data_IF_708117960876
#
_entry.id   IF_708117960876
#
_cell.length_a   1.000
_cell.length_b   1.000
_cell.length_c   1.000
_cell.angle_alpha   90.00
_cell.angle_beta   90.00
_cell.angle_gamma   90.00
#
_symmetry.space_group_name_H-M   'P 1'
#
loop_
_entity.id
_entity.type
_entity.pdbx_description
1 polymer ?
#
# COMPACT_ATOMS: atom_id res chain seq x y z
N UNK A 1 9.81 -13.32 -9.44
CA UNK A 1 8.99 -13.14 -10.21
C UNK A 1 8.79 -10.93 -9.32
N UNK A 2 8.57 -10.49 -10.28
CA UNK A 2 8.66 -9.05 -9.41
C UNK A 2 6.70 -9.28 -9.38
N UNK A 3 6.22 -9.23 -8.30
CA UNK A 3 4.64 -8.75 -7.94
C UNK A 3 4.47 -7.78 -8.27
N UNK A 4 3.92 -7.14 -9.12
CA UNK A 4 3.37 -6.02 -9.42
C UNK A 4 2.64 -5.34 -8.59
N UNK A 5 2.97 -5.36 -7.02
CA UNK A 5 2.56 -4.49 -6.09
C UNK A 5 1.62 -3.29 -6.38
N UNK A 6 1.57 -2.73 -7.67
CA UNK A 6 0.74 -1.49 -7.96
C UNK A 6 -0.63 -2.16 -8.73
N UNK A 7 -1.83 -1.19 -8.18
CA UNK A 7 -2.82 -1.68 -9.15
C UNK A 7 -3.81 -0.29 -8.99
N UNK A 8 -4.65 0.20 -9.93
CA UNK A 8 -5.70 1.10 -9.73
C UNK A 8 -7.08 1.12 -9.24
N UNK A 9 -7.34 1.79 -8.04
CA UNK A 9 -8.93 1.77 -7.52
C UNK A 9 -9.41 3.31 -7.40
N UNK A 10 -10.83 3.68 -7.93
CA UNK A 10 -11.31 4.82 -7.87
C UNK A 10 -10.92 5.97 -8.20
N UNK A 11 -9.84 5.82 -9.20
CA UNK A 11 -9.17 7.06 -9.63
C UNK A 11 -7.42 7.12 -9.38
N UNK A 12 -6.96 6.12 -8.35
CA UNK A 12 -5.82 6.56 -7.19
C UNK A 12 -5.42 5.19 -7.85
N UNK A 13 -3.77 5.33 -7.96
CA UNK A 13 -2.71 4.04 -8.14
C UNK A 13 -2.16 3.62 -6.86
N UNK A 14 -2.34 2.36 -6.84
CA UNK A 14 -2.01 2.09 -4.97
C UNK A 14 -0.80 1.61 -5.05
N UNK A 15 0.52 1.68 -5.12
CA UNK A 15 1.88 0.82 -5.25
C UNK A 15 2.08 0.23 -3.64
N UNK A 16 2.07 -0.81 -3.44
CA UNK A 16 1.86 -1.75 -2.52
C UNK A 16 3.54 -2.39 -1.66
N UNK A 17 4.33 -1.79 -2.32
CA UNK A 17 5.70 -2.39 -2.20
C UNK A 17 6.38 -2.68 -1.07
N UNK A 18 6.23 -3.79 -0.46
CA UNK A 18 6.61 -4.05 1.23
C UNK A 18 8.28 -3.72 1.14
N UNK A 19 8.95 -3.11 2.41
CA UNK A 19 10.16 -3.16 2.91
C UNK A 19 10.89 -3.97 3.60
N UNK A 20 11.85 -4.86 3.02
CA UNK A 20 12.34 -5.94 3.61
C UNK A 20 13.24 -5.54 4.78
N UNK A 21 13.19 -6.16 5.91
CA UNK A 21 13.36 -5.78 6.74
C UNK A 21 14.69 -6.54 7.62
N UNK A 22 15.86 -6.48 8.35
CA UNK A 22 17.09 -6.86 8.38
C UNK A 22 16.54 -8.52 8.83
N UNK A 23 15.55 -8.36 9.57
CA UNK A 23 16.01 -10.01 10.63
C UNK A 23 15.31 -10.79 9.09
N UNK A 24 14.64 -10.35 8.41
CA UNK A 24 14.44 -11.06 6.69
C UNK A 24 12.69 -11.28 6.81
N UNK A 25 11.88 -10.28 7.81
CA UNK A 25 10.36 -10.02 7.62
C UNK A 25 10.12 -8.93 6.55
N UNK A 26 9.07 -8.49 6.38
CA UNK A 26 8.58 -7.90 4.75
C UNK A 26 7.58 -6.36 6.21
N UNK A 27 7.72 -5.58 6.17
CA UNK A 27 7.32 -4.16 6.64
C UNK A 27 6.17 -3.86 5.16
N UNK A 28 4.61 -3.84 5.59
CA UNK A 28 3.61 -3.21 4.59
C UNK A 28 4.45 -1.60 4.40
N UNK A 29 4.31 -1.59 3.23
CA UNK A 29 4.29 0.03 2.89
C UNK A 29 2.99 0.27 1.23
N UNK A 30 2.69 1.17 1.55
CA UNK A 30 1.73 1.84 0.39
C UNK A 30 1.73 3.49 0.22
N UNK A 31 2.30 3.89 -0.82
CA UNK A 31 2.21 5.22 -1.70
C UNK A 31 0.97 4.87 -2.94
N UNK A 32 -0.04 6.33 -2.41
CA UNK A 32 -1.07 6.44 -2.95
C UNK A 32 -0.50 7.54 -4.25
N UNK A 33 -1.04 7.70 -5.69
CA UNK A 33 -1.13 8.88 -6.05
C UNK A 33 -2.92 9.24 -7.08
N UNK A 34 -2.81 9.90 -7.24
CA UNK A 34 -3.65 10.42 -8.02
C UNK A 34 -3.44 9.54 -9.36
N UNK A 35 -4.69 9.04 -10.02
CA UNK A 35 -4.36 8.56 -11.57
C UNK A 35 -3.94 8.94 -12.72
N UNK A 36 -5.00 10.50 -12.23
CA UNK A 36 -5.10 11.72 -13.29
C UNK A 36 -4.05 12.63 -13.74
N UNK A 37 -3.15 12.70 -12.92
CA UNK A 37 -2.24 13.69 -12.61
C UNK A 37 -0.54 13.47 -12.25
N UNK A 38 -0.73 11.61 -11.18
CA UNK A 38 0.19 11.39 -10.48
C UNK A 38 0.72 12.37 -9.40
N UNK A 39 -0.66 12.66 -9.24
CA UNK A 39 -0.30 13.77 -7.66
C UNK A 39 -0.14 12.42 -6.66
N UNK A 40 0.89 12.38 -5.48
CA UNK A 40 1.35 11.92 -4.45
C UNK A 40 0.05 12.75 -3.24
N UNK A 41 -0.70 11.26 -3.39
CA UNK A 41 -2.03 11.76 -2.38
C UNK A 41 -1.50 11.26 -0.87
N UNK A 42 -1.00 10.28 -0.67
CA UNK A 42 -0.30 9.58 0.44
C UNK A 42 0.45 8.23 0.51
N UNK A 43 1.58 8.84 1.73
CA UNK A 43 2.88 7.48 1.61
C UNK A 43 2.40 7.26 2.99
N UNK A 44 2.79 6.10 2.91
CA UNK A 44 2.06 5.52 4.61
C UNK A 44 3.11 4.15 4.76
N UNK A 45 4.19 4.66 5.74
CA UNK A 45 4.67 3.05 6.41
C UNK A 45 3.85 3.10 7.21
N UNK A 46 3.85 1.57 7.76
CA UNK A 46 2.88 0.74 9.29
C UNK A 46 4.17 1.16 10.14
N UNK A 47 3.41 0.44 11.43
CA UNK A 47 4.52 0.40 12.49
C UNK A 47 5.09 -0.13 12.28
N UNK A 48 6.41 -0.33 13.06
CA UNK A 48 7.69 -1.85 12.99
C UNK A 48 7.28 -2.59 13.69
N UNK A 49 6.45 -2.62 14.41
CA UNK A 49 6.16 -3.90 15.19
C UNK A 49 4.92 -4.55 14.01
N UNK A 50 4.28 -3.85 12.89
CA UNK A 50 4.15 -4.59 12.19
C UNK A 50 4.31 -5.26 10.92
N UNK A 51 4.57 -6.17 11.20
CA UNK A 51 5.74 -6.57 10.61
C UNK A 51 5.10 -8.67 9.64
N UNK A 52 5.30 -8.99 8.47
CA UNK A 52 4.88 -9.82 8.23
C UNK A 52 6.26 -11.17 7.61
N UNK A 53 6.13 -12.33 7.72
CA UNK A 53 7.47 -13.57 6.82
C UNK A 53 7.31 -13.54 5.84
N UNK A 54 6.02 -13.38 4.91
CA UNK A 54 6.56 -13.70 4.02
C UNK A 54 6.15 -12.01 2.82
N UNK A 55 6.01 -11.96 1.94
CA UNK A 55 6.18 -10.61 1.05
C UNK A 55 4.57 -10.13 0.48
N UNK A 56 4.27 -11.03 0.40
CA UNK A 56 2.38 -11.57 -0.64
C UNK A 56 1.80 -11.13 0.55
N UNK A 57 2.12 -11.48 2.09
CA UNK A 57 0.86 -10.99 3.22
C UNK A 57 0.82 -9.61 3.33
N UNK A 58 2.38 -8.84 3.24
CA UNK A 58 2.48 -7.62 4.05
C UNK A 58 2.14 -6.68 2.50
N UNK A 59 2.48 -7.40 1.26
CA UNK A 59 1.26 -6.57 0.16
C UNK A 59 -0.04 -6.69 0.59
N UNK A 60 -0.77 -7.60 0.89
CA UNK A 60 -1.98 -8.56 0.97
C UNK A 60 -2.63 -6.78 1.87
N UNK A 61 -2.11 -7.46 3.07
CA UNK A 61 -2.02 -6.33 4.16
C UNK A 61 -2.48 -4.87 3.52
N UNK A 62 -1.27 -3.91 2.68
CA UNK A 62 -0.81 -2.96 2.40
C UNK A 62 -1.90 -2.36 1.14
N UNK A 63 -2.53 -3.38 0.48
CA UNK A 63 -3.77 -3.57 -0.32
C UNK A 63 -5.08 -3.28 0.26
N UNK A 64 -5.35 -4.11 1.04
CA UNK A 64 -6.34 -4.20 2.22
C UNK A 64 -6.89 -2.43 3.09
N UNK A 65 -5.53 -2.40 2.96
CA UNK A 65 -5.53 -0.76 4.07
C UNK A 65 -5.68 0.21 2.81
N UNK A 66 -4.93 0.14 2.44
CA UNK A 66 -5.33 1.39 0.84
C UNK A 66 -6.56 1.49 0.04
N UNK A 67 -7.37 0.62 -0.05
CA UNK A 67 -8.77 0.09 -0.06
C UNK A 67 -9.52 0.51 0.55
N UNK A 68 -9.10 0.06 1.89
CA UNK A 68 -10.26 0.77 3.20
C UNK A 68 -10.09 2.06 3.54
N UNK A 69 -8.88 2.69 3.45
CA UNK A 69 -8.68 3.98 3.30
C UNK A 69 -9.10 5.26 1.75
N UNK A 70 -9.11 4.94 0.79
CA UNK A 70 -9.59 5.34 -0.41
C UNK A 70 -11.00 5.08 0.21
N UNK A 71 -12.10 4.53 0.43
CA UNK A 71 -12.94 3.66 0.12
C UNK A 71 -13.68 4.80 1.26
N UNK A 72 -13.09 5.07 2.20
CA UNK A 72 -14.11 5.80 3.60
C UNK A 72 -13.44 7.58 3.39
N UNK A 73 -12.45 7.63 2.51
CA UNK A 73 -11.78 9.16 1.82
C UNK A 73 -12.86 9.60 0.90
N UNK A 74 -13.29 9.02 -0.12
CA UNK A 74 -14.06 8.96 -0.74
C UNK A 74 -15.43 9.01 -0.85
N UNK A 75 -16.04 8.83 0.82
CA UNK A 75 -17.19 9.06 1.34
C UNK A 75 -17.28 10.74 1.48
N UNK A 76 -16.51 11.42 1.80
CA UNK A 76 -16.51 12.76 1.99
C UNK A 76 -17.78 13.69 0.72
N UNK A 77 -18.65 13.71 0.83
CA UNK A 77 -20.20 14.63 0.49
C UNK A 77 -19.62 15.62 -0.57
#
# INVERSE_FOLDING_TARGET
>A
MHFDAAFTHRGYLLNCAPARAVDGTWQPYVVISRSSDGELVANRFFPTELRFPEEADAIAHARDWAVRWIDASSVTI
#
